data_IF_215410789439
#
_entry.id   IF_215410789439
#
_cell.length_a   1.000
_cell.length_b   1.000
_cell.length_c   1.000
_cell.angle_alpha   90.00
_cell.angle_beta   90.00
_cell.angle_gamma   90.00
#
_symmetry.space_group_name_H-M   'P 1'
#
loop_
_entity.id
_entity.type
_entity.pdbx_description
1 polymer ?
#
# COMPACT_ATOMS: atom_id res chain seq x y z
N UNK A 1 7.58 -22.88 2.52
CA UNK A 1 8.00 -21.72 1.61
C UNK A 1 7.13 -21.28 0.77
N UNK A 2 6.42 -20.55 0.50
CA UNK A 2 5.45 -20.18 -0.81
C UNK A 2 6.59 -19.91 -2.22
N UNK A 3 5.66 -19.60 -3.20
CA UNK A 3 6.48 -19.43 -4.16
C UNK A 3 6.43 -17.86 -4.56
N UNK A 4 8.08 -17.22 -4.88
CA UNK A 4 8.18 -15.97 -5.00
C UNK A 4 7.61 -15.67 -6.34
N UNK A 5 6.83 -14.17 -5.84
CA UNK A 5 5.98 -13.51 -6.72
C UNK A 5 7.54 -12.14 -7.20
N UNK A 6 7.84 -12.02 -6.25
CA UNK A 6 8.85 -10.81 -6.30
C UNK A 6 10.29 -10.64 -5.57
N UNK A 7 11.20 -10.73 -6.05
CA UNK A 7 12.92 -11.11 -5.32
C UNK A 7 13.22 -9.51 -5.88
N UNK A 8 14.04 -8.59 -4.93
CA UNK A 8 14.68 -7.56 -4.84
C UNK A 8 15.84 -7.78 -4.51
N UNK A 9 17.15 -7.70 -5.45
CA UNK A 9 17.92 -7.71 -5.28
C UNK A 9 19.32 -6.85 -4.85
N UNK A 10 19.87 -6.43 -3.32
CA UNK A 10 20.61 -4.99 -3.73
C UNK A 10 20.33 -3.74 -3.92
N UNK A 11 19.12 -3.60 -4.36
CA UNK A 11 18.62 -2.49 -4.49
C UNK A 11 18.61 -1.11 -4.18
N UNK A 12 19.24 -0.21 -5.19
CA UNK A 12 19.31 0.56 -4.72
C UNK A 12 18.70 1.90 -5.69
N UNK A 13 18.11 2.77 -5.11
CA UNK A 13 17.15 3.94 -5.99
C UNK A 13 16.94 5.15 -5.60
N UNK A 14 16.40 6.50 -6.56
CA UNK A 14 16.81 7.77 -6.15
C UNK A 14 16.24 8.38 -7.11
N UNK A 15 16.33 10.41 -6.69
CA UNK A 15 15.88 10.68 -7.74
C UNK A 15 17.39 11.92 -8.14
N UNK A 16 17.68 12.34 -9.28
CA UNK A 16 18.74 13.17 -9.58
C UNK A 16 20.23 12.19 -9.17
N UNK A 17 20.72 13.33 -8.18
CA UNK A 17 21.94 13.02 -7.63
C UNK A 17 21.62 12.57 -6.08
N UNK A 18 20.23 12.11 -5.55
CA UNK A 18 20.14 12.02 -4.26
C UNK A 18 19.82 10.14 -4.13
N UNK A 19 20.94 9.46 -3.56
CA UNK A 19 19.92 8.11 -3.57
C UNK A 19 19.04 8.19 -1.87
N UNK A 20 18.08 7.39 -2.28
CA UNK A 20 16.96 7.55 -1.21
C UNK A 20 16.73 6.32 -0.50
N UNK A 21 17.21 5.55 -1.39
CA UNK A 21 16.96 3.35 -0.93
C UNK A 21 18.31 2.78 -1.29
N UNK A 22 19.15 2.05 -0.27
CA UNK A 22 20.49 1.29 -0.24
C UNK A 22 20.42 0.25 0.27
N UNK A 23 20.54 -0.17 -0.73
CA UNK A 23 20.65 -2.18 -0.87
C UNK A 23 19.75 -2.96 0.06
N UNK A 24 18.72 -2.71 -0.88
CA UNK A 24 17.41 -2.84 -0.53
C UNK A 24 17.41 -4.39 -0.77
N UNK A 25 16.75 -5.49 -0.08
CA UNK A 25 16.55 -6.97 -0.41
C UNK A 25 15.12 -7.31 0.28
N UNK A 26 14.22 -7.86 -0.52
CA UNK A 26 13.24 -8.62 -0.01
C UNK A 26 12.75 -9.30 -0.84
N UNK A 27 11.82 -10.23 -0.44
CA UNK A 27 11.17 -11.19 -1.28
C UNK A 27 9.60 -11.10 -1.04
N UNK A 28 8.65 -10.87 -1.75
CA UNK A 28 7.30 -11.33 -1.74
C UNK A 28 7.16 -12.29 -2.23
N UNK A 29 5.77 -12.98 -1.53
CA UNK A 29 6.07 -14.33 -1.89
C UNK A 29 4.61 -14.66 -2.20
N UNK A 30 3.92 -15.56 -3.11
CA UNK A 30 2.21 -15.66 -3.24
C UNK A 30 1.02 -15.85 -1.96
N UNK A 31 0.31 -14.67 -2.42
CA UNK A 31 -0.57 -14.44 -1.07
C UNK A 31 -0.02 -13.81 0.07
N UNK A 32 0.92 -13.50 -0.19
CA UNK A 32 1.40 -12.86 1.10
C UNK A 32 0.59 -11.48 0.86
N UNK A 33 0.98 -10.83 2.57
CA UNK A 33 0.30 -9.98 3.45
C UNK A 33 1.85 -9.17 3.53
N UNK A 34 2.12 -8.42 3.26
CA UNK A 34 3.35 -7.61 3.86
C UNK A 34 2.65 -6.04 3.78
N UNK A 35 3.28 -5.47 4.80
CA UNK A 35 3.14 -4.49 5.86
C UNK A 35 4.43 -3.79 5.46
N UNK A 36 4.25 -2.29 4.84
CA UNK A 36 5.56 -1.87 4.45
C UNK A 36 5.57 -0.36 5.85
N UNK A 37 6.70 -0.29 6.65
CA UNK A 37 6.41 0.87 7.63
C UNK A 37 7.51 1.04 7.47
N UNK A 38 7.82 2.38 8.41
CA UNK A 38 8.95 3.36 8.33
C UNK A 38 8.72 4.68 8.13
N UNK A 39 9.74 5.93 8.72
CA UNK A 39 9.71 7.29 8.87
C UNK A 39 8.63 7.84 7.29
N UNK A 40 8.68 8.85 7.60
CA UNK A 40 8.06 10.01 6.66
C UNK A 40 9.52 10.34 5.70
N UNK A 41 10.04 10.33 4.47
CA UNK A 41 10.89 10.44 3.17
C UNK A 41 11.97 9.22 3.86
N UNK A 42 11.58 8.11 4.30
CA UNK A 42 12.14 6.59 4.82
C UNK A 42 12.58 5.93 3.36
N UNK A 43 11.94 6.40 2.40
CA UNK A 43 12.10 5.55 1.18
C UNK A 43 10.66 4.52 0.56
N UNK A 44 9.99 4.39 1.60
CA UNK A 44 8.38 3.74 1.17
C UNK A 44 7.85 3.87 0.06
N UNK A 45 7.60 5.28 -1.02
CA UNK A 45 7.09 5.36 -1.84
C UNK A 45 7.86 5.47 -3.28
N UNK A 46 9.64 5.59 -2.58
CA UNK A 46 10.30 4.95 -3.64
C UNK A 46 10.39 3.73 -3.89
N UNK A 47 10.91 2.68 -2.84
CA UNK A 47 10.50 1.30 -3.43
C UNK A 47 9.27 0.74 -4.31
N UNK A 48 7.59 1.08 -3.74
CA UNK A 48 6.65 0.92 -4.56
C UNK A 48 6.75 1.29 -5.53
N UNK A 49 7.59 2.67 -6.09
CA UNK A 49 7.58 2.82 -7.76
C UNK A 49 8.71 2.27 -8.33
N UNK A 50 9.72 1.70 -7.80
CA UNK A 50 10.21 0.66 -7.96
C UNK A 50 9.80 -1.13 -8.59
N UNK A 51 9.49 -1.22 -7.41
CA UNK A 51 8.11 -2.14 -7.70
C UNK A 51 6.93 -2.63 -8.94
N UNK A 52 6.55 -1.29 -9.33
CA UNK A 52 5.48 -0.56 -10.13
C UNK A 52 6.41 -0.42 -11.33
N UNK A 53 7.77 -0.16 -11.53
CA UNK A 53 8.19 0.24 -12.52
C UNK A 53 7.86 1.36 -13.08
N UNK A 54 7.83 2.55 -12.42
CA UNK A 54 7.55 3.24 -12.45
C UNK A 54 8.92 4.63 -12.04
N UNK A 55 10.06 3.78 -11.42
CA UNK A 55 11.03 4.21 -10.95
C UNK A 55 12.16 3.52 -11.50
N UNK A 56 13.15 3.60 -12.08
CA UNK A 56 14.52 2.66 -12.67
C UNK A 56 15.18 2.43 -11.60
N UNK A 57 15.67 1.67 -10.75
CA UNK A 57 16.56 1.23 -9.79
C UNK A 57 18.25 1.98 -10.21
N UNK A 58 19.02 2.66 -9.68
CA UNK A 58 20.21 3.21 -10.14
C UNK A 58 20.72 1.92 -9.68
N UNK A 59 20.17 0.87 -8.86
CA UNK A 59 21.76 -0.72 -8.67
C UNK A 59 20.71 -1.52 -8.28
N UNK A 60 21.17 -2.40 -8.38
CA UNK A 60 20.43 -4.24 -8.19
C UNK A 60 19.29 -4.43 -8.96
N UNK A 61 18.68 -5.22 -8.75
CA UNK A 61 17.67 -5.78 -9.65
C UNK A 61 16.08 -6.47 -9.08
N UNK A 62 15.43 -6.41 -9.47
CA UNK A 62 13.86 -6.55 -9.50
C UNK A 62 13.57 -7.78 -10.15
N UNK A 63 13.21 -9.19 -9.76
CA UNK A 63 12.71 -10.19 -10.73
C UNK A 63 11.63 -10.63 -10.18
N UNK A 64 10.89 -10.69 -11.34
CA UNK A 64 9.39 -10.85 -11.05
C UNK A 64 9.48 -12.70 -11.46
N UNK A 65 8.56 -13.29 -10.95
CA UNK A 65 7.99 -14.68 -11.42
C UNK A 65 7.54 -14.65 -12.70
N UNK A 66 8.55 -16.24 -13.52
CA UNK A 66 8.49 -16.32 -14.66
C UNK A 66 9.24 -15.34 -15.80
N UNK A 67 9.96 -14.11 -15.01
CA UNK A 67 10.40 -13.05 -16.23
C UNK A 67 10.00 -12.52 -16.76
N UNK A 68 8.52 -11.96 -16.64
CA UNK A 68 7.53 -11.31 -16.81
C UNK A 68 6.93 -10.83 -15.96
N UNK A 69 6.59 -9.21 -16.36
CA UNK A 69 5.68 -8.47 -15.84
C UNK A 69 4.69 -9.02 -15.29
N UNK A 70 4.17 -8.85 -13.78
CA UNK A 70 2.95 -9.28 -12.95
C UNK A 70 2.23 -8.31 -13.22
N UNK A 71 1.12 -8.77 -13.09
CA UNK A 71 -0.26 -7.91 -13.25
C UNK A 71 -0.20 -7.39 -11.26
N UNK A 72 -0.07 -6.03 -11.36
CA UNK A 72 0.12 -5.56 -10.01
C UNK A 72 -1.32 -4.16 -10.02
N UNK A 73 -2.06 -4.29 -9.27
CA UNK A 73 -3.03 -3.89 -8.91
C UNK A 73 -2.41 -2.53 -7.96
N UNK A 74 -2.74 -1.39 -7.99
CA UNK A 74 -2.11 -0.04 -7.75
C UNK A 74 -3.56 0.83 -6.86
N UNK A 75 -3.52 0.68 -5.81
CA UNK A 75 -4.67 2.30 -4.77
C UNK A 75 -3.03 2.94 -4.71
N UNK A 76 -3.21 4.10 -4.92
CA UNK A 76 -2.15 5.21 -4.71
C UNK A 76 -3.17 5.99 -3.67
N UNK A 77 -2.20 6.87 -3.10
CA UNK A 77 -2.30 7.60 -1.72
C UNK A 77 -3.67 8.60 -2.38
N UNK A 78 -4.48 8.62 -1.60
CA UNK A 78 -5.89 9.58 -1.53
C UNK A 78 -5.66 11.27 -2.20
N UNK A 79 -4.24 12.08 -1.81
CA UNK A 79 -4.19 13.29 -2.29
C UNK A 79 -3.47 13.32 -3.51
N UNK A 80 -3.51 12.24 -4.29
CA UNK A 80 -2.63 11.92 -5.75
C UNK A 80 -4.52 12.21 -6.68
N UNK A 81 -5.04 11.80 -6.31
CA UNK A 81 -6.53 11.59 -7.15
C UNK A 81 -7.14 13.04 -7.12
N UNK A 82 -7.56 13.30 -8.65
CA UNK A 82 -8.28 14.47 -8.95
C UNK A 82 -9.55 13.92 -8.83
N UNK A 83 -10.77 14.69 -7.89
CA UNK A 83 -11.88 14.36 -7.07
C UNK A 83 -12.55 15.07 -8.29
N UNK A 84 -12.20 16.37 -8.69
CA UNK A 84 -13.07 17.33 -9.89
C UNK A 84 -12.66 17.00 -11.46
N UNK A 85 -12.50 15.41 -11.62
CA UNK A 85 -12.52 14.93 -13.00
C UNK A 85 -13.92 13.98 -12.98
N UNK A 86 -14.55 14.29 -13.90
CA UNK A 86 -16.01 13.77 -13.90
C UNK A 86 -16.09 11.96 -14.71
N UNK A 87 -15.66 11.49 -13.70
CA UNK A 87 -15.45 9.69 -14.03
C UNK A 87 -16.59 9.55 -13.35
N UNK A 88 -17.35 8.46 -13.92
CA UNK A 88 -18.09 7.39 -12.78
C UNK A 88 -17.53 6.38 -12.12
N UNK A 89 -17.83 5.42 -11.17
CA UNK A 89 -17.81 4.60 -10.31
C UNK A 89 -17.39 3.58 -11.17
N UNK A 90 -18.38 3.55 -12.55
CA UNK A 90 -18.09 1.88 -13.50
C UNK A 90 -16.70 2.35 -14.28
N UNK A 91 -16.82 3.71 -14.63
CA UNK A 91 -15.60 4.16 -15.58
C UNK A 91 -13.79 3.37 -14.34
N UNK A 92 -14.14 4.54 -13.57
CA UNK A 92 -12.89 4.35 -12.90
C UNK A 92 -12.20 2.90 -12.48
N UNK A 93 -13.62 2.06 -12.49
CA UNK A 93 -13.24 0.96 -12.22
C UNK A 93 -12.92 -0.09 -13.36
N UNK A 94 -13.44 -0.31 -14.41
CA UNK A 94 -12.98 -0.28 -16.11
C UNK A 94 -12.25 0.09 -16.14
N UNK A 95 -11.16 1.26 -15.54
CA UNK A 95 -10.06 1.83 -16.18
C UNK A 95 -8.85 0.89 -15.55
N UNK A 96 -9.38 -0.26 -14.49
CA UNK A 96 -7.89 -1.02 -14.21
C UNK A 96 -8.08 -1.92 -15.67
N UNK A 97 -9.04 -1.89 -16.11
CA UNK A 97 -8.62 -3.05 -17.23
C UNK A 97 -7.73 -2.15 -18.69
N UNK A 98 -7.44 -1.58 -18.56
CA UNK A 98 -6.83 -0.55 -19.94
C UNK A 98 -5.57 -0.82 -20.04
N UNK A 99 -4.50 -1.90 -19.26
CA UNK A 99 -3.30 -2.20 -19.90
C UNK A 99 -3.97 -3.67 -20.40
N UNK A 100 -5.03 -4.13 -20.32
CA UNK A 100 -5.49 -5.65 -21.18
C UNK A 100 -6.53 -5.25 -22.43
N UNK A 101 -6.36 -3.70 -22.64
CA UNK A 101 -7.05 -3.53 -24.20
C UNK A 101 -6.16 -2.43 -25.10
N UNK A 102 -6.31 -2.40 -26.45
CA UNK A 102 -5.56 -1.69 -27.14
C UNK A 102 -6.43 -0.36 -27.00
N UNK A 103 -5.56 0.91 -26.89
CA UNK A 103 -5.81 2.24 -26.72
C UNK A 103 -7.08 2.25 -27.51
N UNK A 104 -7.83 1.92 -28.52
CA UNK A 104 -8.66 2.57 -29.24
C UNK A 104 -9.61 1.47 -29.02
N UNK A 105 -10.06 0.69 -28.66
CA UNK A 105 -10.78 -0.65 -28.28
C UNK A 105 -11.45 0.06 -27.14
N UNK A 106 -13.32 -0.61 -27.52
CA UNK A 106 -13.94 0.12 -26.34
C UNK A 106 -14.18 -0.82 -25.33
N UNK A 107 -14.83 -0.68 -24.17
CA UNK A 107 -14.55 -1.92 -22.99
C UNK A 107 -16.25 -2.71 -23.64
N UNK A 108 -15.77 -3.75 -23.52
CA UNK A 108 -16.74 -5.25 -23.91
C UNK A 108 -18.23 -5.22 -22.81
N UNK A 109 -18.91 -6.05 -23.44
CA UNK A 109 -19.90 -6.23 -22.23
C UNK A 109 -19.63 -7.26 -21.28
N UNK A 110 -18.53 -8.39 -21.71
CA UNK A 110 -17.60 -8.91 -20.84
C UNK A 110 -17.11 -7.69 -19.47
N UNK A 111 -15.94 -6.89 -20.41
CA UNK A 111 -15.83 -5.76 -19.76
C UNK A 111 -16.83 -5.26 -18.14
N UNK A 112 -17.66 -4.91 -18.83
CA UNK A 112 -18.75 -4.34 -18.06
C UNK A 112 -19.15 -5.16 -16.90
N UNK A 113 -19.90 -6.86 -17.47
CA UNK A 113 -20.28 -7.87 -16.31
C UNK A 113 -19.52 -8.18 -15.44
N UNK A 114 -18.01 -8.12 -15.64
CA UNK A 114 -17.13 -7.80 -14.93
C UNK A 114 -16.49 -6.87 -13.48
N UNK A 115 -17.01 -5.52 -14.38
CA UNK A 115 -16.77 -4.50 -13.28
C UNK A 115 -18.07 -4.16 -12.13
N UNK A 116 -19.38 -4.97 -12.57
CA UNK A 116 -20.77 -5.16 -12.34
C UNK A 116 -19.91 -6.01 -11.02
N UNK A 117 -19.64 -7.42 -10.99
CA UNK A 117 -19.36 -8.02 -10.28
C UNK A 117 -17.86 -7.38 -9.21
N UNK A 118 -17.60 -6.61 -9.92
CA UNK A 118 -16.93 -6.27 -8.58
C UNK A 118 -17.17 -4.60 -8.08
N UNK A 119 -18.05 -4.25 -8.82
CA UNK A 119 -19.20 -2.98 -7.77
C UNK A 119 -19.86 -3.91 -6.57
N UNK A 120 -20.40 -4.75 -7.27
CA UNK A 120 -21.02 -5.75 -5.78
C UNK A 120 -20.07 -6.09 -4.94
N UNK A 121 -18.49 -6.44 -5.06
CA UNK A 121 -18.14 -6.57 -4.40
C UNK A 121 -17.61 -5.85 -3.47
N UNK A 122 -17.27 -4.51 -4.09
CA UNK A 122 -16.71 -3.25 -2.83
C UNK A 122 -18.38 -2.99 -2.31
N UNK A 123 -19.35 -3.18 -2.40
CA UNK A 123 -20.57 -2.72 -2.05
C UNK A 123 -20.77 -1.59 -2.40
N UNK A 124 -21.05 -1.04 -3.34
CA UNK A 124 -21.24 0.62 -4.40
C UNK A 124 -22.29 -0.26 -5.70
N UNK A 125 -23.18 -1.28 -4.91
CA UNK A 125 -23.84 -1.15 -6.37
C UNK A 125 -25.29 -0.20 -6.13
N UNK A 126 -25.39 0.15 -7.32
CA UNK A 126 -26.67 1.61 -7.02
C UNK A 126 -25.91 2.87 -7.75
N UNK A 127 -24.50 2.93 -7.41
CA UNK A 127 -23.72 4.17 -7.52
C UNK A 127 -23.11 3.97 -8.91
N UNK A 128 -22.89 3.02 -10.18
CA UNK A 128 -22.34 3.05 -11.01
C UNK A 128 -22.20 3.81 -11.44
N UNK A 129 -23.45 4.95 -11.70
CA UNK A 129 -23.25 5.93 -12.32
C UNK A 129 -22.72 7.40 -11.95
N UNK A 130 -22.45 7.21 -10.10
CA UNK A 130 -22.10 8.96 -9.64
C UNK A 130 -21.20 8.90 -9.65
N UNK A 131 -21.01 9.89 -10.39
CA UNK A 131 -19.13 11.08 -10.43
C UNK A 131 -18.50 10.54 -8.82
N UNK A 132 -17.34 10.19 -9.35
CA UNK A 132 -16.30 9.50 -7.71
C UNK A 132 -15.87 11.01 -6.90
N UNK A 133 -16.14 12.23 -7.42
CA UNK A 133 -16.41 13.75 -6.91
C UNK A 133 -17.62 14.00 -5.80
N UNK A 134 -18.58 12.78 -6.35
CA UNK A 134 -19.68 12.87 -5.47
C UNK A 134 -19.72 11.68 -4.06
N UNK A 135 -18.65 11.37 -4.10
CA UNK A 135 -18.30 9.75 -3.00
C UNK A 135 -17.61 10.46 -1.51
N UNK A 136 -18.74 9.74 -0.62
CA UNK A 136 -17.49 9.57 0.24
C UNK A 136 -16.25 9.26 0.62
N UNK A 137 -15.56 9.58 1.59
CA UNK A 137 -13.67 8.98 1.29
C UNK A 137 -13.61 7.30 1.16
N UNK A 138 -14.57 6.91 2.09
CA UNK A 138 -14.77 5.56 2.12
C UNK A 138 -15.59 4.82 0.98
N UNK A 139 -16.42 5.07 0.38
CA UNK A 139 -17.36 5.10 -0.79
C UNK A 139 -15.89 4.71 -2.05
N UNK A 140 -14.94 6.39 -2.10
CA UNK A 140 -13.76 6.38 -3.17
C UNK A 140 -12.98 5.24 -3.40
N UNK A 141 -12.27 5.27 -1.84
CA UNK A 141 -11.50 4.17 -1.62
C UNK A 141 -11.86 2.79 -1.90
N UNK A 142 -13.28 2.34 -2.00
CA UNK A 142 -13.76 0.86 -2.29
C UNK A 142 -13.85 1.29 -3.78
N UNK A 143 -14.22 2.25 -4.63
CA UNK A 143 -14.25 2.85 -5.76
C UNK A 143 -12.91 2.54 -6.70
N UNK A 144 -11.60 2.51 -5.77
CA UNK A 144 -9.89 2.96 -6.33
C UNK A 144 -9.32 1.07 -5.77
N UNK A 145 -10.41 0.86 -5.09
CA UNK A 145 -9.50 -0.92 -4.56
C UNK A 145 -10.60 -1.64 -5.85
N UNK A 146 -11.39 -1.23 -6.07
CA UNK A 146 -12.29 -1.76 -7.22
C UNK A 146 -11.44 -2.13 -8.48
N UNK A 147 -10.75 -0.70 -8.76
CA UNK A 147 -10.36 -0.58 -10.15
C UNK A 147 -9.03 -0.89 -9.67
N UNK A 148 -7.65 -1.57 -8.78
CA UNK A 148 -7.01 -2.34 -8.44
C UNK A 148 -7.46 -3.32 -8.95
N UNK A 149 -8.17 -4.14 -8.30
CA UNK A 149 -8.60 -5.89 -8.46
C UNK A 149 -8.82 -6.40 -9.92
N UNK A 150 -9.55 -5.29 -10.62
CA UNK A 150 -10.45 -6.18 -12.27
C UNK A 150 -9.93 -6.57 -12.60
N UNK A 151 -8.84 -6.39 -12.90
CA UNK A 151 -7.21 -7.32 -13.66
C UNK A 151 -7.00 -8.14 -13.15
N UNK A 152 -7.70 -9.16 -11.89
CA UNK A 152 -7.23 -10.55 -11.66
C UNK A 152 -5.78 -10.16 -11.16
N UNK A 153 -5.34 -9.30 -10.32
CA UNK A 153 -3.87 -9.12 -10.20
C UNK A 153 -3.11 -9.99 -9.36
N UNK A 154 -2.06 -10.93 -9.27
CA UNK A 154 -1.18 -11.35 -8.64
C UNK A 154 -0.69 -10.44 -7.34
N UNK A 155 -0.10 -9.40 -7.41
CA UNK A 155 -0.15 -8.38 -6.39
C UNK A 155 -0.82 -7.04 -6.55
N UNK A 156 -1.17 -6.89 -5.24
CA UNK A 156 -1.91 -5.74 -5.16
C UNK A 156 -0.86 -4.90 -4.32
N UNK A 157 -0.67 -3.33 -4.36
CA UNK A 157 0.37 -2.34 -3.98
C UNK A 157 -0.85 -1.49 -3.31
N UNK A 158 -1.07 -1.41 -2.02
CA UNK A 158 -1.69 -0.18 -1.10
C UNK A 158 -1.17 1.03 -0.36
N UNK A 159 -1.11 1.76 -0.93
CA UNK A 159 -0.37 3.28 -0.84
C UNK A 159 -1.18 4.18 0.34
N UNK A 160 -0.85 3.65 1.50
CA UNK A 160 -2.00 4.54 2.86
C UNK A 160 -3.34 4.53 2.47
N UNK A 161 -3.95 3.44 2.64
CA UNK A 161 -5.40 3.50 2.42
C UNK A 161 -6.31 3.29 3.52
N UNK A 162 -6.26 3.81 4.27
CA UNK A 162 -7.07 4.14 5.58
C UNK A 162 -6.68 5.56 6.18
N UNK A 163 -6.29 6.55 5.36
CA UNK A 163 -5.84 7.64 5.63
C UNK A 163 -7.85 8.65 5.13
N UNK A 164 -7.95 9.55 5.90
CA UNK A 164 -9.21 10.09 5.68
C UNK A 164 -10.61 9.42 5.71
N UNK A 165 -10.12 8.26 6.49
CA UNK A 165 -11.26 7.10 6.78
C UNK A 165 -11.72 7.35 8.25
N UNK A 166 -13.31 7.07 8.40
CA UNK A 166 -13.34 7.06 9.98
C UNK A 166 -13.15 5.24 10.24
N UNK A 167 -13.02 5.21 11.93
CA UNK A 167 -12.67 4.10 12.34
C UNK A 167 -13.58 2.59 11.84
N UNK A 168 -15.13 2.98 11.67
CA UNK A 168 -15.94 1.91 10.88
C UNK A 168 -15.41 1.50 9.40
N UNK A 169 -14.60 2.65 8.74
CA UNK A 169 -14.86 2.10 7.24
C UNK A 169 -13.50 1.65 7.75
N UNK A 170 -12.58 2.09 8.21
CA UNK A 170 -11.28 1.07 7.82
C UNK A 170 -11.19 -0.49 8.49
N UNK A 171 -11.98 -0.60 9.59
CA UNK A 171 -12.31 -2.08 9.87
C UNK A 171 -13.14 -2.94 8.96
N UNK A 172 -14.15 -2.52 7.93
CA UNK A 172 -14.42 -3.01 6.70
C UNK A 172 -13.74 -2.73 5.49
N UNK A 173 -12.51 -2.06 5.54
CA UNK A 173 -11.44 -2.02 4.37
C UNK A 173 -10.99 -3.14 4.70
N UNK A 174 -10.41 -3.07 5.88
CA UNK A 174 -9.33 -4.48 6.10
C UNK A 174 -10.07 -5.52 6.48
N UNK A 175 -10.64 -6.10 6.41
CA UNK A 175 -11.59 -7.07 6.69
C UNK A 175 -11.86 -7.52 4.74
N UNK A 176 -12.24 -6.82 3.98
CA UNK A 176 -12.23 -6.73 2.18
C UNK A 176 -10.50 -7.12 2.21
N UNK A 177 -9.91 -6.37 2.57
CA UNK A 177 -8.21 -6.57 2.27
C UNK A 177 -7.72 -7.99 2.64
N UNK A 178 -8.48 -8.36 3.45
CA UNK A 178 -8.33 -9.85 4.01
C UNK A 178 -8.88 -11.24 2.89
N UNK A 179 -10.68 -10.56 2.56
CA UNK A 179 -11.11 -11.00 1.37
C UNK A 179 -9.77 -11.37 0.34
N UNK A 180 -9.13 -10.26 -0.19
CA UNK A 180 -9.05 -10.19 -1.51
C UNK A 180 -7.52 -10.89 -1.27
N UNK A 181 -6.63 -11.26 -0.28
CA UNK A 181 -5.56 -11.82 0.25
C UNK A 181 -5.53 -13.38 -0.12
N UNK A 182 -6.94 -14.07 0.08
CA UNK A 182 -6.59 -15.38 -0.60
C UNK A 182 -6.67 -15.04 -1.96
N UNK A 183 -6.90 -14.30 -3.34
CA UNK A 183 -6.54 -14.57 -4.24
C UNK A 183 -5.35 -14.00 -5.02
N UNK A 184 -4.66 -13.27 -4.03
CA UNK A 184 -3.25 -12.67 -4.45
C UNK A 184 -2.56 -11.87 -3.32
N UNK A 185 -1.11 -11.72 -3.49
CA UNK A 185 -0.42 -11.11 -2.49
C UNK A 185 -0.68 -9.66 -2.41
N UNK A 186 -0.74 -9.10 -0.82
CA UNK A 186 -0.56 -7.64 -0.78
C UNK A 186 0.28 -6.80 -0.21
N UNK A 187 0.88 -5.79 -0.77
CA UNK A 187 1.70 -4.80 -0.11
C UNK A 187 0.69 -3.76 0.93
N UNK A 188 1.11 -3.38 1.84
CA UNK A 188 0.17 -2.53 2.48
C UNK A 188 1.48 -1.52 3.13
N UNK A 189 1.73 -0.19 2.65
CA UNK A 189 2.16 0.78 3.33
C UNK A 189 1.42 1.56 3.95
N UNK A 190 1.51 1.75 5.15
CA UNK A 190 1.39 2.46 6.12
C UNK A 190 1.77 3.44 7.18
N UNK A 191 1.49 4.54 7.77
CA UNK A 191 2.89 5.46 8.59
C UNK A 191 1.81 4.50 9.83
N UNK A 192 0.61 4.18 10.28
CA UNK A 192 -0.46 3.61 11.65
C UNK A 192 -0.01 1.94 12.16
N UNK A 193 1.20 1.89 12.53
CA UNK A 193 1.99 0.82 13.26
C UNK A 193 1.11 -0.20 13.65
N UNK A 194 0.69 0.22 14.50
CA UNK A 194 -0.41 -0.54 15.35
C UNK A 194 -1.62 -1.11 14.41
N UNK A 195 -2.31 -0.37 13.89
CA UNK A 195 -3.36 -1.14 12.49
C UNK A 195 -2.86 -2.29 11.68
N UNK A 196 -1.48 -1.72 11.37
CA UNK A 196 -1.00 -2.74 10.36
C UNK A 196 -0.15 -3.93 11.12
N UNK A 197 0.39 -4.35 12.03
CA UNK A 197 0.54 -5.14 12.97
C UNK A 197 -0.41 -6.34 12.97
N UNK A 198 -1.96 -5.67 13.10
CA UNK A 198 -2.87 -7.25 13.10
C UNK A 198 -3.36 -6.98 12.25
N UNK A 199 -3.07 -6.65 10.63
CA UNK A 199 -3.65 -6.78 9.64
C UNK A 199 -2.53 -8.15 8.81
N UNK A 200 -1.34 -8.02 9.05
CA UNK A 200 -0.46 -8.13 7.92
C UNK A 200 -0.08 -9.98 8.62
N UNK A 201 1.40 -10.24 7.54
CA UNK A 201 1.82 -11.70 7.81
C UNK A 201 3.00 -11.37 8.24
N UNK A 202 3.41 -10.26 7.70
CA UNK A 202 5.00 -10.35 7.73
C UNK A 202 5.47 -8.47 7.32
N UNK A 203 6.16 -8.18 7.82
CA UNK A 203 6.74 -6.28 8.21
C UNK A 203 8.00 -6.67 7.57
N UNK A 204 7.87 -4.77 6.86
CA UNK A 204 9.46 -4.40 6.35
C UNK A 204 9.35 -3.37 7.20
N UNK A 205 10.21 -2.79 7.14
CA UNK A 205 10.70 -1.26 7.72
C UNK A 205 11.51 -0.27 7.21
N UNK A 206 11.15 0.03 6.24
CA UNK A 206 12.09 1.28 5.42
C UNK A 206 12.23 2.22 5.99
N UNK A 207 13.82 2.30 5.74
CA UNK A 207 14.39 3.76 6.26
C UNK A 207 15.88 3.99 5.39
N UNK A 208 15.94 4.25 4.39
CA UNK A 208 16.94 4.24 3.55
C UNK A 208 17.58 2.55 3.39
N UNK A 209 17.25 1.72 4.06
CA UNK A 209 17.87 0.37 3.80
C UNK A 209 16.44 0.05 4.36
N UNK A 210 16.43 -1.53 4.04
CA UNK A 210 15.23 -2.19 4.53
C UNK A 210 15.59 -3.75 5.76
N UNK A 211 14.65 -3.63 6.43
CA UNK A 211 14.90 -4.66 7.25
C UNK A 211 13.50 -5.66 7.99
N UNK A 212 13.73 -6.67 7.15
CA UNK A 212 12.42 -7.55 7.19
C UNK A 212 12.05 -8.50 8.81
N UNK A 213 10.99 -8.58 8.63
CA UNK A 213 10.34 -8.95 9.90
C UNK A 213 9.24 -10.70 9.56
N UNK A 214 9.81 -11.25 9.73
CA UNK A 214 9.24 -12.49 8.31
C UNK A 214 7.55 -12.90 9.26
N UNK A 215 7.39 -11.91 10.76
CA UNK A 215 6.11 -12.25 11.48
C UNK A 215 5.71 -11.21 12.06
N UNK A 216 4.69 -11.15 12.76
CA UNK A 216 4.36 -9.06 13.55
C UNK A 216 4.31 -8.94 15.34
N UNK A 217 5.62 -10.46 15.38
CA UNK A 217 6.15 -10.78 17.13
C UNK A 217 7.47 -9.57 16.89
N UNK A 218 6.90 -8.12 16.85
CA UNK A 218 8.03 -7.08 17.39
C UNK A 218 8.10 -6.77 18.45
N UNK A 219 9.29 -7.01 18.68
CA UNK A 219 9.71 -5.85 20.18
C UNK A 219 9.86 -4.51 19.69
N UNK A 220 9.81 -3.79 20.69
CA UNK A 220 10.01 -2.46 21.31
C UNK A 220 11.40 -2.12 20.45
N UNK A 221 12.32 -3.13 20.85
CA UNK A 221 13.70 -2.49 20.73
C UNK A 221 14.16 -2.37 19.28
N UNK A 222 13.46 -3.57 18.27
CA UNK A 222 13.31 -3.05 16.96
C UNK A 222 12.86 -1.99 16.46
N UNK A 223 11.41 -1.80 16.98
CA UNK A 223 10.81 -0.42 16.66
C UNK A 223 11.48 1.13 16.88
N UNK A 224 12.41 0.76 18.34
CA UNK A 224 13.56 2.15 18.28
C UNK A 224 14.20 2.00 17.66
N UNK A 225 14.93 0.77 17.17
CA UNK A 225 16.20 0.71 16.20
C UNK A 225 15.87 1.65 14.77
N UNK A 226 14.52 0.82 14.21
CA UNK A 226 14.39 1.11 12.96
C UNK A 226 13.32 2.66 12.95
N UNK A 227 12.96 3.65 13.95
CA UNK A 227 12.45 4.66 13.93
C UNK A 227 13.21 5.54 14.40
N UNK A 228 14.20 5.59 15.05
CA UNK A 228 15.12 6.39 15.67
C UNK A 228 14.39 7.38 17.12
N UNK A 229 12.90 6.65 17.32
CA UNK A 229 12.06 7.48 18.36
C UNK A 229 11.45 6.40 19.31
N UNK A 230 11.40 6.61 20.43
CA UNK A 230 11.04 6.22 21.59
C UNK A 230 9.42 5.77 21.06
N UNK A 231 8.98 4.57 20.63
CA UNK A 231 7.88 4.14 20.50
C UNK A 231 7.27 3.07 21.86
N UNK A 232 6.41 4.02 22.42
CA UNK A 232 6.03 3.30 23.39
C UNK A 232 4.67 2.54 22.94
N UNK A 233 4.82 0.96 23.08
CA UNK A 233 3.23 0.40 22.74
C UNK A 233 2.69 0.06 23.43
N UNK A 234 1.96 0.78 24.33
CA UNK A 234 1.17 0.41 25.16
C UNK A 234 -0.34 -0.39 25.02
N UNK A 235 -0.38 -1.56 25.63
CA UNK A 235 -0.96 -2.66 25.28
C UNK A 235 -2.16 -2.75 26.28
N UNK A 236 -3.23 -2.20 25.93
CA UNK A 236 -4.81 -2.42 26.64
C UNK A 236 -5.51 -3.28 26.07
N UNK A 237 -5.55 -4.30 26.56
CA UNK A 237 -5.76 -5.60 26.45
C UNK A 237 -5.95 -6.25 25.05
N UNK A 238 -6.75 -6.87 23.94
CA UNK A 238 -6.10 -7.48 22.45
C UNK A 238 -5.64 -6.42 21.90
N UNK A 239 -5.63 -5.54 21.78
CA UNK A 239 -5.24 -3.89 20.82
C UNK A 239 -4.10 -3.50 21.44
N UNK A 240 -2.95 -3.13 21.20
CA UNK A 240 -1.95 -2.04 20.98
C UNK A 240 -2.23 -0.77 20.75
N UNK A 241 -2.35 0.46 21.37
CA UNK A 241 -2.32 1.76 21.29
C UNK A 241 -1.35 2.32 20.72
N UNK A 242 -1.27 3.15 20.32
CA UNK A 242 -0.11 4.06 20.18
C UNK A 242 0.02 5.28 20.86
N UNK A 243 0.85 5.37 22.19
CA UNK A 243 0.87 6.72 22.89
C UNK A 243 2.43 7.17 22.30
N UNK A 244 2.77 8.28 21.75
CA UNK A 244 4.02 9.08 22.02
C UNK A 244 4.33 9.84 23.40
N UNK A 245 5.51 9.03 23.76
CA UNK A 245 6.28 9.26 25.16
C UNK A 245 6.51 10.84 25.20
N UNK A 246 6.25 11.47 26.17
CA UNK A 246 6.18 13.16 26.83
C UNK A 246 7.90 12.96 26.88
N UNK A 247 8.06 13.85 25.49
CA UNK A 247 9.09 14.35 25.49
C UNK A 247 10.02 15.29 26.92
N UNK A 248 10.78 14.89 27.61
CA UNK A 248 11.49 15.31 28.55
C UNK A 248 12.27 16.59 28.05
N UNK A 249 12.21 17.77 28.07
CA UNK A 249 12.37 18.74 27.35
C UNK A 249 14.00 18.88 27.97
N UNK A 250 15.01 18.14 27.72
CA UNK A 250 16.69 18.14 28.05
C UNK A 250 17.51 18.28 26.77
N UNK A 251 17.73 20.05 26.98
CA UNK A 251 18.40 20.14 26.38
C UNK A 251 19.57 19.17 25.11
N UNK A 252 19.49 20.22 23.65
CA UNK A 252 20.18 19.00 22.87
C UNK A 252 19.83 18.28 21.67
N UNK A 253 18.49 18.61 21.31
CA UNK A 253 18.05 17.18 20.00
C UNK A 253 17.70 18.55 18.69
N UNK A 254 18.64 18.17 17.70
CA UNK A 254 18.84 18.99 17.27
C UNK A 254 18.03 18.78 15.45
N UNK A 255 16.44 18.14 15.97
CA UNK A 255 15.99 17.19 15.32
C UNK A 255 14.11 17.85 14.51
N UNK A 256 13.93 19.25 16.05
CA UNK A 256 12.40 19.28 15.79
C UNK A 256 12.80 21.00 14.91
N UNK A 257 12.95 21.34 13.59
CA UNK A 257 11.62 22.19 13.18
C UNK A 257 10.91 21.78 12.75
N UNK A 258 9.47 21.85 13.24
CA UNK A 258 8.08 21.93 13.29
C UNK A 258 7.92 23.34 13.54
N UNK A 259 7.59 24.42 12.41
CA UNK A 259 6.87 24.91 12.40
C UNK A 259 5.26 25.23 12.16
N UNK A 260 4.34 26.13 12.41
CA UNK A 260 2.81 25.77 12.67
C UNK A 260 1.96 25.33 11.50
#
# INVERSE_FOLDING_TARGET
MGTPLIEIKNLSAGYDSRTVLRNVNLTVYDRDFLGIIGPNGGGKTTLIKCILGLLKPTGGEILYRGGRALKIGYLPQYNSIDRKFPITVEEVILSGLSSQKSLISRFTAAHREKAHQVIARMGLEGLEERAIGALSGGLLQRALLGRAIISDPQLVVLDEPSTYIDKRFEARLYKLLAEINHDCAIILVSHDIGTVLQQVKSIACVNETLDYHPDTGISEEWLERNFNCPIELLGHGALPHRILAEHKHGDECGCCNCEH
#
